data_IF_174895416697
#
_entry.id   IF_174895416697
#
_cell.length_a   1.000
_cell.length_b   1.000
_cell.length_c   1.000
_cell.angle_alpha   90.00
_cell.angle_beta   90.00
_cell.angle_gamma   90.00
#
_symmetry.space_group_name_H-M   'P 1'
#
loop_
_entity.id
_entity.type
_entity.pdbx_description
1 polymer ?
#
# COMPACT_ATOMS: atom_id res chain seq x y z
N UNK A 1 -11.34 59.82 -14.60
CA UNK A 1 -12.56 58.60 -15.27
C UNK A 1 -12.10 57.30 -15.23
N UNK A 2 -10.84 56.83 -14.45
CA UNK A 2 -10.58 55.41 -14.59
C UNK A 2 -10.16 55.05 -13.67
N UNK A 3 -10.39 55.36 -12.22
CA UNK A 3 -10.16 54.47 -10.86
C UNK A 3 -10.94 53.50 -10.51
N UNK A 4 -12.36 54.03 -10.69
CA UNK A 4 -13.47 53.09 -10.33
C UNK A 4 -13.71 51.91 -11.02
N UNK A 5 -12.99 51.62 -12.60
CA UNK A 5 -13.00 51.07 -13.41
C UNK A 5 -12.51 49.63 -12.80
N UNK A 6 -11.14 50.13 -12.23
CA UNK A 6 -9.83 49.28 -12.29
C UNK A 6 -9.87 48.63 -11.06
N UNK A 7 -10.75 49.56 -9.99
CA UNK A 7 -11.23 48.62 -8.78
C UNK A 7 -12.01 47.33 -8.60
N UNK A 8 -12.86 48.04 -9.65
CA UNK A 8 -14.15 46.87 -10.20
C UNK A 8 -13.45 45.46 -10.56
N UNK A 9 -12.99 45.32 -11.32
CA UNK A 9 -11.99 44.51 -12.04
C UNK A 9 -11.01 43.64 -10.68
N UNK A 10 -10.39 44.53 -10.11
CA UNK A 10 -9.39 43.57 -9.29
C UNK A 10 -10.25 43.45 -7.82
N UNK A 11 -11.59 43.54 -7.87
CA UNK A 11 -12.35 43.19 -6.86
C UNK A 11 -12.97 41.64 -7.45
N UNK A 12 -13.01 41.84 -8.85
CA UNK A 12 -14.03 40.73 -9.49
C UNK A 12 -13.08 39.37 -9.59
N UNK A 13 -11.71 40.17 -10.14
CA UNK A 13 -10.51 38.61 -9.77
C UNK A 13 -10.44 38.00 -9.01
N UNK A 14 -10.16 39.33 -7.44
CA UNK A 14 -10.29 38.42 -6.40
C UNK A 14 -11.08 37.84 -5.91
N UNK A 15 -12.56 38.04 -6.19
CA UNK A 15 -13.34 37.22 -5.86
C UNK A 15 -13.42 35.72 -6.75
N UNK A 16 -13.05 36.08 -8.11
CA UNK A 16 -13.08 34.66 -8.91
C UNK A 16 -11.49 33.33 -7.96
N UNK A 17 -10.77 33.92 -8.11
CA UNK A 17 -9.81 33.71 -6.99
C UNK A 17 -10.01 32.88 -5.84
N UNK A 18 -10.15 33.38 -4.72
CA UNK A 18 -11.62 32.86 -4.12
C UNK A 18 -12.00 32.17 -4.06
N UNK A 19 -13.14 32.70 -4.93
CA UNK A 19 -14.29 30.96 -5.55
C UNK A 19 -12.81 30.24 -5.85
N UNK A 20 -12.56 30.19 -7.23
CA UNK A 20 -11.46 28.86 -7.49
C UNK A 20 -10.69 28.14 -6.24
N UNK A 21 -9.93 28.83 -5.24
CA UNK A 21 -9.31 28.43 -4.37
C UNK A 21 -10.70 27.54 -3.34
N UNK A 22 -11.81 28.04 -3.29
CA UNK A 22 -12.73 27.57 -2.29
C UNK A 22 -13.11 26.37 -3.15
N UNK A 23 -13.68 26.26 -4.45
CA UNK A 23 -13.57 25.12 -5.79
C UNK A 23 -12.87 24.15 -5.50
N UNK A 24 -11.36 24.55 -5.54
CA UNK A 24 -10.45 24.18 -5.19
C UNK A 24 -9.86 23.88 -3.81
N UNK A 25 -10.60 23.31 -2.87
CA UNK A 25 -11.11 22.37 -1.75
C UNK A 25 -10.13 20.86 -2.29
N UNK A 26 -9.22 20.67 -1.90
CA UNK A 26 -8.76 19.53 -1.66
C UNK A 26 -9.51 18.54 -1.43
N UNK A 27 -10.21 18.05 -1.96
CA UNK A 27 -11.26 16.50 -2.07
C UNK A 27 -10.01 15.37 -2.04
N UNK A 28 -9.69 15.24 -0.67
CA UNK A 28 -9.03 13.95 -0.22
C UNK A 28 -9.36 13.45 -0.98
N UNK A 29 -8.77 12.35 -1.82
CA UNK A 29 -9.27 11.77 -2.83
C UNK A 29 -9.73 10.22 -1.90
N UNK A 30 -10.61 9.92 -1.62
CA UNK A 30 -11.32 8.87 -0.82
C UNK A 30 -10.67 7.80 -2.01
N UNK A 31 -9.82 6.92 -1.36
CA UNK A 31 -9.77 5.44 -2.14
C UNK A 31 -10.73 4.61 -2.22
N UNK A 32 -11.27 4.02 -3.48
CA UNK A 32 -12.23 3.14 -4.33
C UNK A 32 -12.35 2.04 -2.81
N UNK A 33 -13.60 1.55 -2.48
CA UNK A 33 -14.11 0.80 -1.53
C UNK A 33 -13.14 -0.23 -0.93
N UNK A 34 -13.13 -1.07 -2.46
CA UNK A 34 -11.91 -2.42 -2.66
C UNK A 34 -10.76 -1.93 -2.30
N UNK A 35 -10.44 -1.20 -3.18
CA UNK A 35 -8.82 -0.45 -2.86
C UNK A 35 -8.61 -0.12 -1.24
N UNK A 36 -9.23 0.43 -0.62
CA UNK A 36 -9.14 0.77 0.80
C UNK A 36 -9.50 -0.83 1.93
N UNK A 37 -10.07 -1.60 1.04
CA UNK A 37 -10.24 -3.15 1.70
C UNK A 37 -8.80 -3.88 1.90
N UNK A 38 -7.98 -3.43 0.78
CA UNK A 38 -7.06 -4.27 0.60
C UNK A 38 -5.58 -2.99 1.15
N UNK A 39 -5.86 -1.71 1.42
CA UNK A 39 -5.33 -1.22 2.35
C UNK A 39 -5.04 -1.71 3.58
N UNK A 40 -6.30 -1.80 3.98
CA UNK A 40 -7.31 -1.80 5.33
C UNK A 40 -6.37 -3.02 6.09
N UNK A 41 -6.10 -4.14 5.48
CA UNK A 41 -5.42 -5.72 5.54
C UNK A 41 -4.52 -5.43 5.44
N UNK A 42 -3.67 -4.67 4.66
CA UNK A 42 -1.95 -4.38 4.86
C UNK A 42 -1.64 -3.83 6.47
N UNK A 43 -2.40 -3.08 6.70
CA UNK A 43 -2.66 -2.18 8.17
C UNK A 43 -2.48 -2.83 9.15
N UNK A 44 -3.51 -4.19 9.11
CA UNK A 44 -4.13 -5.22 10.34
C UNK A 44 -3.32 -6.32 10.26
N UNK A 45 -2.96 -6.76 8.70
CA UNK A 45 -1.19 -7.23 8.90
C UNK A 45 0.17 -6.89 9.78
N UNK A 46 0.16 -5.57 9.31
CA UNK A 46 1.41 -5.20 9.65
C UNK A 46 1.31 -4.86 11.49
N UNK A 47 0.33 -4.57 11.93
CA UNK A 47 0.01 -4.51 12.99
C UNK A 47 0.28 -5.80 13.84
N UNK A 48 -0.77 -6.83 13.23
CA UNK A 48 -0.81 -8.00 14.23
C UNK A 48 1.26 -8.61 14.43
N UNK A 49 1.79 -7.96 13.28
CA UNK A 49 3.18 -8.69 13.93
C UNK A 49 3.52 -7.43 14.68
N UNK A 50 3.53 -6.57 15.15
CA UNK A 50 3.88 -5.46 16.02
C UNK A 50 3.52 -5.50 17.50
N UNK A 51 2.12 -6.15 17.45
CA UNK A 51 2.14 -6.47 18.89
C UNK A 51 1.84 -8.56 18.85
N UNK A 52 2.70 -8.72 18.63
CA UNK A 52 2.95 -9.96 19.22
C UNK A 52 1.63 -10.80 18.87
N UNK A 53 0.69 -10.53 17.95
CA UNK A 53 -0.69 -11.54 17.67
C UNK A 53 -0.16 -12.91 16.87
N UNK A 54 1.23 -12.81 15.90
CA UNK A 54 1.37 -13.63 15.06
C UNK A 54 2.37 -14.80 15.92
N UNK A 55 1.45 -16.27 16.28
CA UNK A 55 2.49 -17.36 16.30
C UNK A 55 3.60 -17.57 15.39
N UNK A 56 5.18 -17.67 16.03
CA UNK A 56 6.18 -18.25 15.70
C UNK A 56 6.81 -17.14 14.30
N UNK A 57 6.13 -15.91 14.90
CA UNK A 57 6.80 -15.10 14.17
C UNK A 57 7.50 -13.51 15.20
N UNK A 58 8.79 -13.18 15.22
CA UNK A 58 8.93 -12.36 16.76
C UNK A 58 8.28 -10.96 15.82
N UNK A 59 7.92 -9.84 16.89
CA UNK A 59 7.50 -8.39 16.52
C UNK A 59 7.81 -8.03 16.22
N UNK A 60 7.84 -6.41 15.57
CA UNK A 60 8.81 -5.55 14.69
C UNK A 60 9.66 -4.75 15.95
N UNK A 61 10.14 -4.34 16.08
CA UNK A 61 10.50 -3.36 17.05
C UNK A 61 10.48 -1.92 16.35
N UNK A 62 10.02 -1.58 14.95
CA UNK A 62 9.20 -0.64 14.71
C UNK A 62 8.64 -1.17 13.41
N UNK A 63 7.71 -0.80 13.10
CA UNK A 63 6.75 -1.01 11.93
C UNK A 63 6.46 0.52 11.03
N UNK A 64 6.67 0.80 10.39
CA UNK A 64 6.52 2.38 9.29
C UNK A 64 4.98 2.36 9.03
N UNK A 65 4.69 3.29 8.94
CA UNK A 65 3.20 3.28 8.28
C UNK A 65 3.41 3.44 7.16
N UNK A 66 2.82 2.37 6.30
CA UNK A 66 2.45 2.77 4.70
C UNK A 66 2.02 4.22 3.89
N UNK A 67 2.55 4.66 3.28
CA UNK A 67 2.09 5.51 2.71
C UNK A 67 1.46 5.29 1.40
N UNK A 68 0.76 5.94 0.91
CA UNK A 68 -0.57 5.58 -0.81
C UNK A 68 0.60 6.11 -1.64
N UNK A 69 0.48 5.63 -2.41
CA UNK A 69 1.66 6.23 -3.63
C UNK A 69 0.57 6.19 -5.38
N UNK A 70 0.07 6.85 -5.67
CA UNK A 70 -0.79 6.90 -6.59
C UNK A 70 -0.30 6.06 -7.92
N UNK A 71 1.05 6.79 -8.27
CA UNK A 71 1.67 6.05 -9.30
C UNK A 71 1.70 4.48 -9.57
N UNK A 72 2.06 3.94 -8.39
CA UNK A 72 2.23 1.98 -7.94
C UNK A 72 0.35 2.02 -8.18
N UNK A 73 -0.31 2.54 -7.57
CA UNK A 73 -1.70 2.29 -8.09
C UNK A 73 -2.27 2.28 -9.45
N UNK A 74 -2.12 3.26 -10.05
CA UNK A 74 -2.64 3.22 -11.40
C UNK A 74 -1.46 1.92 -12.35
N UNK A 75 -0.53 1.95 -11.95
CA UNK A 75 0.15 0.72 -12.68
C UNK A 75 -0.33 -0.64 -12.25
N UNK A 76 -0.85 -0.87 -10.93
CA UNK A 76 -1.58 -1.93 -10.52
C UNK A 76 -2.73 -2.23 -10.36
N UNK A 77 -3.79 -1.09 -11.16
CA UNK A 77 -5.49 -0.86 -11.55
C UNK A 77 -4.71 -1.61 -13.12
N UNK A 78 -4.06 -1.04 -13.66
CA UNK A 78 -4.05 -1.20 -15.20
C UNK A 78 -3.23 -2.75 -15.33
N UNK A 79 -3.01 -3.50 -14.49
CA UNK A 79 -2.66 -4.99 -14.49
C UNK A 79 -3.89 -5.68 -14.11
N UNK A 80 -4.65 -5.32 -13.16
CA UNK A 80 -5.85 -6.02 -12.24
C UNK A 80 -6.89 -5.85 -13.53
N UNK A 81 -7.15 -4.51 -14.22
CA UNK A 81 -7.97 -4.51 -15.35
C UNK A 81 -7.84 -5.71 -16.81
N UNK A 82 -7.06 -5.90 -16.52
CA UNK A 82 -7.14 -7.32 -17.65
C UNK A 82 -7.85 -8.52 -17.41
N UNK A 83 -7.80 -9.02 -16.09
CA UNK A 83 -8.27 -10.00 -15.79
C UNK A 83 -7.67 -11.06 -15.87
N UNK A 84 -6.33 -11.16 -16.31
CA UNK A 84 -5.52 -12.37 -16.85
C UNK A 84 -4.42 -12.10 -15.66
N UNK A 85 -4.72 -13.63 -14.81
CA UNK A 85 -3.57 -13.60 -13.70
C UNK A 85 -1.86 -13.87 -14.24
N UNK A 86 -2.32 -14.97 -15.41
CA UNK A 86 -0.93 -15.25 -15.60
C UNK A 86 -0.35 -14.16 -16.32
N UNK A 87 -0.90 -13.13 -16.96
CA UNK A 87 0.07 -11.99 -17.91
C UNK A 87 1.37 -11.26 -16.49
N UNK A 88 2.14 -11.85 -17.62
CA UNK A 88 3.89 -10.84 -17.35
C UNK A 88 3.88 -10.20 -17.95
N UNK A 89 4.64 -9.10 -17.65
CA UNK A 89 4.91 -7.91 -18.95
C UNK A 89 5.97 -7.13 -18.19
N UNK A 90 7.36 -7.09 -18.65
CA UNK A 90 8.82 -6.32 -17.95
C UNK A 90 8.64 -5.10 -18.41
N UNK A 91 7.57 -4.87 -19.13
CA UNK A 91 6.89 -3.37 -19.56
C UNK A 91 5.91 -2.77 -18.06
N UNK A 92 5.25 -3.81 -17.62
CA UNK A 92 4.53 -3.06 -16.33
C UNK A 92 5.21 -2.99 -15.02
N UNK A 93 6.49 -3.72 -15.06
CA UNK A 93 7.60 -3.31 -13.95
C UNK A 93 8.23 -2.10 -13.92
N UNK A 94 8.00 -1.67 -15.12
CA UNK A 94 9.28 -0.19 -14.97
C UNK A 94 8.29 0.75 -14.32
N UNK A 95 9.54 1.21 -13.39
CA UNK A 95 8.78 2.23 -12.51
C UNK A 95 9.93 3.31 -12.16
N UNK A 96 9.98 4.51 -13.12
CA UNK A 96 10.81 5.34 -13.36
C UNK A 96 11.70 5.80 -12.31
N UNK A 97 10.43 6.45 -11.20
CA UNK A 97 10.51 6.95 -9.83
C UNK A 97 11.17 6.17 -8.77
N UNK A 98 11.22 4.75 -9.30
CA UNK A 98 11.27 3.55 -7.78
C UNK A 98 12.76 3.21 -8.05
N UNK A 99 13.43 2.94 -6.75
CA UNK A 99 14.64 1.96 -6.73
C UNK A 99 14.80 0.48 -7.19
N UNK A 100 13.45 0.16 -6.87
CA UNK A 100 13.04 -1.33 -6.59
C UNK A 100 11.69 -1.29 -6.25
N UNK A 101 10.70 -2.33 -6.81
CA UNK A 101 9.39 -2.64 -6.67
C UNK A 101 8.97 -4.14 -6.65
N UNK A 102 8.18 -4.52 -6.06
CA UNK A 102 7.66 -5.72 -5.75
C UNK A 102 6.12 -5.82 -6.42
N UNK A 103 5.87 -7.02 -6.49
CA UNK A 103 4.13 -7.00 -7.25
C UNK A 103 4.01 -8.22 -6.14
N UNK A 104 2.56 -8.16 -5.43
CA UNK A 104 2.01 -9.50 -5.25
C UNK A 104 0.84 -8.83 -6.24
N UNK A 105 0.35 -10.53 -6.55
CA UNK A 105 -0.66 -10.80 -6.93
C UNK A 105 -1.89 -11.91 -6.94
N UNK A 106 -2.94 -11.65 -6.94
CA UNK A 106 -3.84 -12.47 -6.53
C UNK A 106 -5.50 -12.62 -7.36
N UNK A 107 -5.58 -13.88 -7.43
CA UNK A 107 -7.10 -14.35 -8.29
C UNK A 107 -7.65 -14.89 -7.00
N UNK A 108 -8.89 -14.41 -6.61
CA UNK A 108 -9.26 -15.12 -5.60
C UNK A 108 -11.14 -14.34 -5.13
N UNK A 109 -12.07 -15.43 -4.78
CA UNK A 109 -13.27 -14.91 -4.60
C UNK A 109 -13.30 -13.89 -3.89
N UNK A 110 -12.82 -13.54 -2.56
CA UNK A 110 -12.91 -12.45 -2.01
C UNK A 110 -11.61 -11.40 -2.00
N UNK A 111 -11.39 -9.73 -1.13
CA UNK A 111 -10.53 -9.13 -0.96
C UNK A 111 -9.68 -10.18 -0.04
N UNK A 112 -10.38 -9.98 0.91
CA UNK A 112 -9.61 -10.45 2.19
C UNK A 112 -9.14 -12.00 1.62
N UNK A 113 -9.64 -12.90 1.05
CA UNK A 113 -8.28 -14.25 0.77
C UNK A 113 -7.46 -13.87 0.16
N UNK A 114 -7.28 -13.25 -1.03
CA UNK A 114 -6.19 -12.55 -1.52
C UNK A 114 -5.45 -12.03 -0.71
N UNK A 115 -5.25 -11.14 0.02
CA UNK A 115 -4.18 -10.66 0.96
C UNK A 115 -3.92 -11.57 2.07
N UNK A 116 -4.62 -12.82 2.34
CA UNK A 116 -4.65 -13.35 3.51
C UNK A 116 -4.11 -14.59 2.68
N UNK A 117 -4.05 -15.16 1.35
CA UNK A 117 -3.00 -15.95 0.88
C UNK A 117 -1.44 -15.01 1.03
N UNK A 118 -1.10 -13.78 0.67
CA UNK A 118 -0.09 -13.88 0.60
C UNK A 118 0.56 -13.37 1.70
N UNK A 119 -0.42 -13.20 3.19
CA UNK A 119 0.12 -13.31 4.59
C UNK A 119 0.49 -14.58 5.13
N UNK A 120 -0.51 -15.24 4.42
CA UNK A 120 -0.73 -17.22 5.94
C UNK A 120 1.09 -17.51 4.92
N UNK A 121 1.61 -17.23 4.16
CA UNK A 121 3.04 -17.82 3.87
C UNK A 121 4.06 -17.49 5.16
N UNK A 122 3.52 -16.84 5.94
CA UNK A 122 4.41 -16.57 7.47
C UNK A 122 4.48 -18.02 7.87
N UNK A 123 3.64 -18.77 7.39
CA UNK A 123 3.89 -20.33 8.48
C UNK A 123 5.10 -21.10 7.25
N UNK A 124 5.55 -20.63 6.12
CA UNK A 124 6.62 -21.17 5.62
C UNK A 124 7.84 -20.76 6.01
N UNK A 125 7.87 -19.17 6.93
CA UNK A 125 9.20 -18.47 6.80
C UNK A 125 9.35 -18.73 8.03
N UNK A 126 10.78 -18.85 8.40
CA UNK A 126 11.62 -19.18 9.90
C UNK A 126 12.49 -17.64 9.95
N UNK A 127 12.47 -16.61 10.60
CA UNK A 127 12.45 -15.70 11.26
C UNK A 127 14.11 -15.18 11.09
N UNK A 128 14.03 -16.07 12.32
CA UNK A 128 15.70 -15.83 12.88
C UNK A 128 16.86 -16.17 12.12
N UNK A 129 16.61 -17.40 11.12
CA UNK A 129 17.26 -17.95 10.02
C UNK A 129 17.11 -17.33 8.69
N UNK A 130 16.17 -16.35 8.47
CA UNK A 130 15.78 -16.13 7.05
C UNK A 130 15.30 -16.88 5.92
N UNK A 131 14.85 -18.01 6.23
CA UNK A 131 14.78 -19.30 5.36
C UNK A 131 13.36 -19.30 5.53
N UNK A 132 13.36 -19.39 3.78
CA UNK A 132 11.92 -19.77 3.90
C UNK A 132 11.61 -21.40 3.29
N UNK A 133 10.71 -22.19 3.52
CA UNK A 133 10.48 -23.89 2.82
C UNK A 133 9.61 -24.05 1.87
N UNK A 134 8.93 -22.97 1.06
CA UNK A 134 8.52 -22.72 0.20
C UNK A 134 7.94 -21.40 -0.30
N UNK A 135 6.97 -20.79 -0.15
CA UNK A 135 6.86 -18.99 -1.16
C UNK A 135 6.52 -18.56 0.76
N UNK A 136 7.68 -17.27 0.53
CA UNK A 136 7.43 -16.25 1.52
C UNK A 136 7.81 -14.78 1.21
N UNK A 137 8.05 -14.80 -0.58
CA UNK A 137 7.79 -13.34 -0.60
C UNK A 137 6.85 -12.33 -0.71
N UNK A 138 5.65 -13.13 -0.38
CA UNK A 138 4.70 -11.97 -0.90
C UNK A 138 4.28 -11.78 0.58
N UNK A 139 4.67 -12.64 1.81
CA UNK A 139 4.48 -12.22 3.39
C UNK A 139 5.73 -11.00 3.34
N UNK A 140 6.65 -11.32 3.10
CA UNK A 140 7.71 -10.16 3.36
C UNK A 140 7.65 -9.35 3.11
N UNK A 141 6.93 -9.42 1.65
CA UNK A 141 6.55 -7.89 1.68
C UNK A 141 5.19 -6.96 2.07
N UNK A 142 4.43 -8.05 2.65
CA UNK A 142 3.60 -6.91 3.34
C UNK A 142 4.14 -7.04 4.68
N UNK A 143 4.90 -7.47 5.25
CA UNK A 143 5.45 -7.40 6.84
C UNK A 143 7.05 -6.54 6.75
N UNK A 144 7.06 -6.19 5.37
CA UNK A 144 8.45 -5.11 5.44
C UNK A 144 8.49 -3.61 6.77
N UNK A 145 9.31 -3.99 7.11
CA UNK A 145 9.00 -2.79 8.07
C UNK A 145 9.61 -1.21 8.12
N UNK A 146 10.57 -1.34 6.97
CA UNK A 146 10.61 -0.10 6.08
C UNK A 146 9.72 0.49 5.96
N UNK A 147 10.04 1.92 5.77
CA UNK A 147 8.88 2.47 5.20
C UNK A 147 9.20 2.65 3.79
N UNK A 148 7.58 2.14 3.42
CA UNK A 148 7.38 1.68 2.09
C UNK A 148 6.07 2.28 1.70
N UNK A 149 6.26 2.85 0.26
CA UNK A 149 5.26 2.75 -0.82
C UNK A 149 4.37 1.63 -1.35
N UNK A 150 3.35 1.70 -0.87
CA UNK A 150 2.36 0.72 -1.19
C UNK A 150 0.68 1.64 -2.39
N UNK A 151 0.80 0.85 -3.80
CA UNK A 151 -0.40 1.52 -4.59
C UNK A 151 -0.91 0.09 -4.87
N UNK A 152 -2.40 -0.20 -4.85
CA UNK A 152 -3.21 -1.89 -5.28
C UNK A 152 -4.28 -1.27 -6.51
N UNK A 153 -4.59 -2.09 -7.49
CA UNK A 153 -5.70 -2.21 -7.90
C UNK A 153 -6.18 -3.39 -7.81
N UNK A 154 -7.86 -3.16 -8.24
CA UNK A 154 -8.91 -4.71 -8.04
C UNK A 154 -9.72 -4.14 -8.79
N UNK A 155 -9.51 -5.32 -9.53
CA UNK A 155 -10.59 -5.66 -10.79
C UNK A 155 -11.64 -6.58 -10.62
N UNK A 156 -13.21 -6.59 -10.67
CA UNK A 156 -14.18 -7.86 -10.28
C UNK A 156 -13.89 -8.92 -11.70
N UNK A 157 -13.79 -9.70 -11.74
CA UNK A 157 -13.12 -10.85 -12.90
C UNK A 157 -14.12 -11.73 -13.33
N UNK A 158 -15.73 -11.05 -13.73
CA UNK A 158 -16.78 -12.42 -13.35
C UNK A 158 -17.40 -12.60 -11.88
N UNK A 159 -16.72 -13.85 -11.18
CA UNK A 159 -17.23 -13.97 -9.87
C UNK A 159 -15.83 -13.98 -9.07
N UNK A 160 -14.95 -13.62 -9.24
CA UNK A 160 -13.54 -13.30 -8.61
C UNK A 160 -12.81 -11.86 -8.69
N UNK A 161 -12.07 -11.48 -7.62
CA UNK A 161 -11.57 -10.35 -8.23
C UNK A 161 -9.77 -10.79 -8.20
N UNK A 162 -9.59 -10.13 -9.75
CA UNK A 162 -7.78 -10.12 -9.59
C UNK A 162 -7.50 -8.75 -8.62
N UNK A 163 -6.89 -9.17 -7.70
CA UNK A 163 -6.07 -7.82 -6.44
C UNK A 163 -4.32 -7.71 -6.85
N UNK A 164 -4.10 -6.71 -7.19
CA UNK A 164 -2.84 -6.57 -7.56
C UNK A 164 -2.04 -5.25 -6.47
N UNK A 165 -0.99 -5.61 -6.47
CA UNK A 165 -0.23 -4.32 -4.89
C UNK A 165 1.57 -4.38 -5.62
N UNK A 166 1.63 -3.41 -5.68
CA UNK A 166 2.74 -2.93 -6.14
C UNK A 166 3.45 -2.32 -4.96
N UNK A 167 4.51 -2.66 -4.58
CA UNK A 167 5.31 -1.99 -3.52
C UNK A 167 6.58 -1.38 -3.56
N UNK A 168 7.18 -0.26 -2.99
CA UNK A 168 8.39 0.00 -2.94
C UNK A 168 9.04 0.53 -1.77
N UNK A 169 10.30 0.31 -1.38
CA UNK A 169 11.08 -0.31 -2.06
C UNK A 169 10.37 -1.74 -1.56
N UNK A 170 11.25 -2.90 -2.51
CA UNK A 170 10.91 -4.71 -2.81
C UNK A 170 11.59 -5.25 -1.42
N UNK A 171 10.51 -6.00 -0.82
CA UNK A 171 11.42 -7.08 0.20
C UNK A 171 12.65 -8.16 -1.08
N UNK A 172 13.60 -8.55 0.29
CA UNK A 172 14.78 -8.96 -0.41
C UNK A 172 14.61 -10.27 -0.18
N UNK A 173 15.33 -11.15 -0.61
CA UNK A 173 15.07 -12.41 -0.27
C UNK A 173 16.25 -12.81 1.33
N UNK A 174 17.22 -12.57 0.70
CA UNK A 174 18.52 -12.57 1.94
C UNK A 174 18.73 -11.67 2.90
N UNK A 175 16.99 -10.69 3.45
CA UNK A 175 17.19 -10.15 4.51
C UNK A 175 16.19 -10.40 5.40
N UNK A 176 15.88 -10.45 6.76
CA UNK A 176 14.45 -10.01 7.28
C UNK A 176 13.61 -9.32 6.84
N UNK A 177 12.48 -8.88 6.91
CA UNK A 177 11.92 -8.17 6.67
C UNK A 177 11.51 -7.25 7.40
N UNK A 178 11.70 -6.78 8.72
CA UNK A 178 12.08 -6.44 9.64
C UNK A 178 12.08 -6.36 10.89
N UNK A 179 12.92 -5.27 11.60
CA UNK A 179 14.22 -5.58 12.64
C UNK A 179 13.57 -5.98 13.87
N UNK A 180 14.10 -7.15 14.00
CA UNK A 180 13.32 -8.05 15.50
C UNK A 180 13.33 -7.14 16.79
N UNK A 181 12.09 -6.82 17.26
CA UNK A 181 11.61 -6.37 18.60
C UNK A 181 11.63 -7.10 20.11
N UNK A 182 11.50 -6.70 20.98
CA UNK A 182 11.42 -7.11 21.94
C UNK A 182 9.94 -7.65 22.75
N UNK A 183 9.62 -8.48 23.63
CA UNK A 183 8.17 -8.41 24.01
C UNK A 183 7.63 -7.41 24.72
N UNK A 184 8.60 -5.77 25.02
CA UNK A 184 8.16 -4.54 25.69
C UNK A 184 7.77 -3.51 24.20
N UNK A 185 8.67 -4.09 23.26
CA UNK A 185 8.33 -3.10 22.02
C UNK A 185 6.71 -3.72 21.99
N UNK A 186 5.72 -4.94 22.15
CA UNK A 186 4.87 -5.06 21.91
C UNK A 186 3.87 -4.08 23.05
N UNK A 187 4.14 -3.72 23.82
CA UNK A 187 3.25 -2.74 24.43
C UNK A 187 3.15 -1.66 24.25
N UNK A 188 4.28 -0.86 23.43
CA UNK A 188 4.41 0.25 22.89
C UNK A 188 3.12 0.83 21.68
N UNK A 189 2.02 1.59 22.60
CA UNK A 189 1.26 1.92 21.88
C UNK A 189 0.82 3.47 20.85
N UNK A 190 2.26 4.12 21.67
CA UNK A 190 2.50 5.83 21.39
C UNK A 190 2.34 5.90 19.98
N UNK A 191 2.92 4.54 18.93
CA UNK A 191 2.85 4.74 17.35
C UNK A 191 1.67 4.42 16.85
N UNK A 192 0.98 3.94 17.15
CA UNK A 192 -0.33 3.54 16.52
C UNK A 192 -1.37 4.64 16.31
N UNK A 193 -0.70 6.06 16.02
CA UNK A 193 -1.79 7.06 15.61
C UNK A 193 -1.58 7.24 14.63
N UNK A 194 -3.27 7.45 13.66
CA UNK A 194 -3.33 7.85 12.46
C UNK A 194 -2.84 6.80 11.20
#
# INVERSE_FOLDING_TARGET
>A
MNNNHSLRCISIMVILLFVIIILCQCKKLKLPKEVREVFQLHKYYRNSIRFCQMPNQPPAKRMSKLKWNTYLAEKAQLSASRCDYSYDSPSDMNFDEFGTVAQNIADSPTIEKAVASWFVEYKSYSFNDNKCNDTCMQYKQIVKGEETEIGCGVQKCGQRFLVVCNYSPAAEEDRQPYEKGTQEDCDDVDDAEY
#
